data_IF_361084198094
#
_entry.id   IF_361084198094
#
_cell.length_a   1.000
_cell.length_b   1.000
_cell.length_c   1.000
_cell.angle_alpha   90.00
_cell.angle_beta   90.00
_cell.angle_gamma   90.00
#
_symmetry.space_group_name_H-M   'P 1'
#
loop_
_entity.id
_entity.type
_entity.pdbx_description
1 polymer ?
#
# COMPACT_ATOMS: atom_id res chain seq x y z
N UNK A 1 9.51 -4.32 18.19
CA UNK A 1 10.59 -4.28 16.99
C UNK A 1 10.38 -3.17 15.91
N UNK A 2 8.91 -2.94 15.62
CA UNK A 2 8.97 -2.09 14.54
C UNK A 2 8.17 -0.49 15.29
N UNK A 3 7.69 -0.27 16.17
CA UNK A 3 7.58 0.75 17.26
C UNK A 3 8.68 1.72 17.30
N UNK A 4 9.65 0.93 17.78
CA UNK A 4 11.06 1.35 17.92
C UNK A 4 11.39 1.98 16.40
N UNK A 5 11.56 1.25 15.31
CA UNK A 5 11.73 1.58 14.11
C UNK A 5 11.44 3.16 13.66
N UNK A 6 9.77 3.38 14.32
CA UNK A 6 9.15 4.37 13.37
C UNK A 6 9.76 5.49 14.51
N UNK A 7 10.29 5.27 15.69
CA UNK A 7 10.25 6.11 16.59
C UNK A 7 11.84 6.95 16.31
N UNK A 8 13.07 5.74 15.71
CA UNK A 8 13.89 5.75 15.67
C UNK A 8 13.90 6.87 14.22
N UNK A 9 13.16 6.71 12.96
CA UNK A 9 12.54 7.03 11.71
C UNK A 9 12.51 8.92 12.10
N UNK A 10 11.41 8.79 13.04
CA UNK A 10 11.24 9.79 13.63
C UNK A 10 12.07 10.72 14.26
N UNK A 11 13.09 9.98 15.19
CA UNK A 11 13.85 10.81 15.59
C UNK A 11 15.24 11.41 14.61
N UNK A 12 15.82 10.70 13.71
CA UNK A 12 16.43 10.85 12.51
C UNK A 12 15.91 11.93 11.56
N UNK A 13 14.56 11.73 11.05
CA UNK A 13 13.47 13.02 10.48
C UNK A 13 13.78 14.18 11.15
N UNK A 14 13.57 14.50 12.51
CA UNK A 14 13.85 15.73 13.12
C UNK A 14 15.10 15.94 13.28
N UNK A 15 16.31 15.23 13.11
CA UNK A 15 17.54 15.85 13.24
C UNK A 15 18.32 16.27 11.88
N UNK A 16 17.53 15.58 11.08
CA UNK A 16 18.36 15.81 9.84
C UNK A 16 17.40 17.03 8.85
N UNK A 17 16.00 16.70 9.50
CA UNK A 17 15.09 18.10 8.34
C UNK A 17 15.21 19.39 9.06
N UNK A 18 15.71 19.41 10.41
CA UNK A 18 15.60 20.44 11.21
C UNK A 18 14.70 21.39 11.44
N UNK A 19 13.49 20.25 12.00
CA UNK A 19 11.87 21.04 12.56
C UNK A 19 12.29 22.05 13.58
N UNK A 20 11.07 23.07 13.71
CA UNK A 20 11.25 23.85 14.58
C UNK A 20 10.58 23.16 15.68
N UNK A 21 9.23 22.86 15.24
CA UNK A 21 8.59 22.20 15.76
C UNK A 21 8.11 20.45 15.60
N UNK A 22 7.98 19.73 16.94
CA UNK A 22 7.36 17.74 16.85
C UNK A 22 5.70 18.31 15.83
N UNK A 23 5.17 19.69 16.02
CA UNK A 23 4.05 19.12 14.80
C UNK A 23 4.54 18.98 13.29
N UNK A 24 5.73 19.78 13.27
CA UNK A 24 6.09 19.92 11.54
C UNK A 24 6.78 18.28 11.18
N UNK A 25 6.64 17.55 12.39
CA UNK A 25 6.88 16.28 12.09
C UNK A 25 6.59 15.78 10.95
N UNK A 26 6.95 15.15 9.63
CA UNK A 26 6.22 14.78 8.59
C UNK A 26 5.97 13.44 9.03
N UNK A 27 4.24 13.02 8.98
CA UNK A 27 3.50 11.46 9.29
C UNK A 27 2.97 11.26 7.73
N UNK A 28 2.63 9.94 8.00
CA UNK A 28 1.53 9.29 7.25
C UNK A 28 0.21 9.33 7.65
N UNK A 29 -0.45 9.91 7.31
CA UNK A 29 -1.78 10.26 7.54
C UNK A 29 -2.80 8.98 7.24
N UNK A 30 -2.75 8.35 5.48
CA UNK A 30 -3.42 7.72 5.55
C UNK A 30 -2.51 6.93 4.19
N UNK A 31 -3.16 5.55 4.05
CA UNK A 31 -2.51 4.68 2.65
C UNK A 31 -3.94 4.06 2.43
N UNK A 32 -4.06 4.50 0.94
CA UNK A 32 -5.33 3.77 0.25
C UNK A 32 -4.36 3.08 -0.75
N UNK A 33 -5.25 1.64 -0.88
CA UNK A 33 -4.88 0.36 -1.08
C UNK A 33 -6.42 0.25 -2.72
N UNK A 34 -6.01 0.36 -3.68
CA UNK A 34 -6.98 0.19 -4.56
C UNK A 34 -6.26 -1.49 -5.44
N UNK A 35 -7.20 -2.49 -5.14
CA UNK A 35 -7.13 -3.34 -6.03
C UNK A 35 -7.49 -3.58 -7.16
N UNK A 36 -7.67 -3.17 -8.45
CA UNK A 36 -8.02 -3.24 -9.69
C UNK A 36 -7.79 -4.84 -10.36
N UNK A 37 -9.64 -5.33 -10.60
CA UNK A 37 -9.72 -6.40 -10.81
C UNK A 37 -9.20 -6.14 -12.42
N UNK A 38 -8.77 -7.46 -13.10
CA UNK A 38 -8.62 -7.22 -15.23
C UNK A 38 -10.37 -7.89 -15.42
N UNK A 39 -10.45 -7.51 -16.35
CA UNK A 39 -11.79 -7.98 -17.16
C UNK A 39 -12.11 -9.48 -17.10
N UNK A 40 -10.95 -10.21 -17.18
CA UNK A 40 -11.06 -11.99 -16.76
C UNK A 40 -11.69 -12.60 -15.54
N UNK A 41 -11.45 -11.56 -14.18
CA UNK A 41 -11.60 -11.94 -12.63
C UNK A 41 -12.90 -11.48 -12.74
N UNK A 42 -13.92 -11.54 -13.64
CA UNK A 42 -15.57 -10.89 -13.57
C UNK A 42 -16.13 -12.46 -12.70
N UNK A 43 -15.67 -12.96 -12.02
CA UNK A 43 -16.36 -14.29 -11.69
C UNK A 43 -16.53 -13.51 -9.53
N UNK A 44 -18.12 -13.58 -9.96
CA UNK A 44 -18.44 -12.84 -8.43
C UNK A 44 -17.85 -13.79 -7.16
N UNK A 45 -17.61 -14.99 -7.31
CA UNK A 45 -16.62 -16.02 -6.49
C UNK A 45 -15.69 -15.43 -5.98
N UNK A 46 -14.79 -15.12 -7.30
CA UNK A 46 -13.04 -14.49 -7.43
C UNK A 46 -13.14 -13.06 -6.47
N UNK A 47 -14.00 -12.32 -6.61
CA UNK A 47 -14.26 -10.71 -5.62
C UNK A 47 -14.73 -11.20 -4.45
N UNK A 48 -15.43 -12.00 -4.43
CA UNK A 48 -15.75 -12.25 -2.46
C UNK A 48 -14.81 -12.92 -2.02
N UNK A 49 -13.89 -13.68 -2.55
CA UNK A 49 -12.80 -14.26 -1.91
C UNK A 49 -11.69 -13.21 -2.23
N UNK A 50 -11.20 -12.04 -2.51
CA UNK A 50 -10.47 -10.87 -2.54
C UNK A 50 -11.01 -10.45 -1.65
N UNK A 51 -12.33 -10.11 -1.18
CA UNK A 51 -13.42 -9.31 -0.63
C UNK A 51 -12.70 -9.85 1.18
N UNK A 52 -13.25 -11.10 1.64
CA UNK A 52 -12.48 -11.85 2.34
C UNK A 52 -11.42 -11.54 2.99
N UNK A 53 -10.39 -11.97 1.73
CA UNK A 53 -8.82 -12.13 2.04
C UNK A 53 -8.65 -11.15 2.69
N UNK A 54 -9.26 -9.73 2.02
CA UNK A 54 -8.24 -8.49 2.54
C UNK A 54 -9.10 -8.40 4.05
N UNK A 55 -10.62 -8.20 4.36
CA UNK A 55 -11.35 -8.28 5.03
C UNK A 55 -10.94 -9.09 6.64
N UNK A 56 -10.63 -10.35 6.01
CA UNK A 56 -10.90 -10.95 7.42
C UNK A 56 -8.72 -11.04 7.89
N UNK A 57 -8.10 -11.45 6.86
CA UNK A 57 -6.58 -11.86 6.89
C UNK A 57 -5.69 -11.34 7.35
N UNK A 58 -5.59 -10.68 5.31
CA UNK A 58 -4.39 -9.20 5.61
C UNK A 58 -4.85 -8.15 7.09
N UNK A 59 -5.83 -6.95 6.34
CA UNK A 59 -6.26 -6.02 7.28
C UNK A 59 -7.35 -5.68 7.49
N UNK A 60 -7.99 -5.74 9.18
CA UNK A 60 -9.18 -5.34 9.87
C UNK A 60 -9.10 -4.03 9.20
N UNK A 61 -9.69 -3.45 8.16
CA UNK A 61 -9.86 -2.23 7.58
C UNK A 61 -11.50 -1.53 6.95
N UNK A 62 -11.41 -0.53 6.88
CA UNK A 62 -12.83 -0.30 6.28
C UNK A 62 -12.45 -0.52 4.77
N UNK A 63 -13.70 -0.84 3.64
CA UNK A 63 -13.45 -1.12 2.33
C UNK A 63 -14.54 -0.76 1.61
N UNK A 64 -14.13 -0.19 0.16
CA UNK A 64 -15.71 0.08 -0.74
C UNK A 64 -15.50 -0.69 -1.91
N UNK A 65 -16.53 -1.44 -2.55
CA UNK A 65 -16.49 -1.98 -3.46
C UNK A 65 -16.37 -1.09 -4.76
N UNK A 66 -15.57 -0.83 -5.70
CA UNK A 66 -15.91 0.18 -6.65
C UNK A 66 -16.41 -0.79 -7.94
N UNK A 67 -17.67 0.25 -8.34
CA UNK A 67 -18.26 -0.58 -9.34
C UNK A 67 -18.20 0.45 -11.08
N UNK A 68 -18.57 0.19 -11.60
CA UNK A 68 -18.94 0.91 -12.66
C UNK A 68 -20.32 1.32 -12.70
N UNK A 69 -20.38 2.37 -13.07
CA UNK A 69 -22.11 3.26 -12.70
C UNK A 69 -22.86 2.51 -13.77
N UNK A 70 -22.23 2.58 -14.82
CA UNK A 70 -23.17 1.96 -16.35
C UNK A 70 -23.04 0.51 -16.25
N UNK A 71 -22.68 0.21 -16.47
CA UNK A 71 -22.38 -1.64 -16.99
C UNK A 71 -22.26 -2.17 -14.98
N UNK A 72 -22.57 -1.41 -14.21
CA UNK A 72 -22.68 -2.52 -12.99
C UNK A 72 -21.78 -3.60 -12.21
N UNK A 73 -20.86 -3.31 -13.79
CA UNK A 73 -19.33 -4.27 -12.97
C UNK A 73 -18.28 -3.84 -11.98
N UNK A 74 -18.31 -4.91 -11.34
CA UNK A 74 -17.24 -4.68 -10.02
C UNK A 74 -16.23 -4.75 -10.39
N UNK A 75 -15.12 -3.42 -10.14
CA UNK A 75 -13.70 -3.19 -10.83
C UNK A 75 -12.65 -2.92 -9.98
N UNK A 76 -12.98 -3.08 -8.53
CA UNK A 76 -12.34 -3.24 -7.81
C UNK A 76 -12.31 -3.30 -6.32
N UNK A 77 -11.55 -3.22 -5.56
CA UNK A 77 -11.93 -3.05 -3.89
C UNK A 77 -10.94 -1.95 -3.43
N UNK A 78 -11.34 -1.17 -2.61
CA UNK A 78 -10.45 -0.05 -2.28
C UNK A 78 -10.13 -0.43 -0.52
N UNK A 79 -9.72 0.00 -0.16
CA UNK A 79 -9.00 -0.43 1.12
C UNK A 79 -8.28 1.07 1.99
N UNK A 80 -8.71 1.49 2.95
CA UNK A 80 -7.88 2.61 3.59
C UNK A 80 -7.73 2.41 4.98
N UNK A 81 -6.24 2.64 4.76
CA UNK A 81 -5.41 2.40 6.24
C UNK A 81 -4.83 3.78 7.08
N UNK A 82 -5.81 3.52 8.45
CA UNK A 82 -5.12 4.56 9.03
C UNK A 82 -4.91 4.42 10.46
N UNK A 83 -4.02 5.25 11.58
CA UNK A 83 -3.44 4.88 12.75
C UNK A 83 -2.68 3.52 12.82
N UNK A 84 -3.10 2.58 13.92
CA UNK A 84 -2.40 1.46 13.76
C UNK A 84 -2.28 0.57 12.64
N UNK A 85 -3.32 0.65 11.32
CA UNK A 85 -3.37 -0.23 10.35
C UNK A 85 -1.92 0.42 9.18
N UNK A 86 -1.74 1.70 9.26
CA UNK A 86 -0.79 2.29 8.34
C UNK A 86 0.60 1.50 9.08
N UNK A 87 1.03 1.33 10.06
CA UNK A 87 1.83 0.02 11.06
C UNK A 87 2.02 -1.34 10.65
N UNK A 88 0.65 -1.77 10.19
CA UNK A 88 0.53 -2.77 10.18
C UNK A 88 0.24 -3.52 8.29
N UNK A 89 0.32 -2.63 7.69
CA UNK A 89 0.24 -2.38 5.99
C UNK A 89 1.52 -2.37 5.86
N UNK A 90 2.67 -1.61 6.62
CA UNK A 90 4.07 -1.57 6.86
C UNK A 90 4.94 -2.93 6.78
N UNK A 91 4.16 -3.32 7.99
CA UNK A 91 4.86 -4.94 8.51
C UNK A 91 4.58 -6.20 7.45
N UNK A 92 3.27 -5.93 7.35
CA UNK A 92 3.09 -6.87 6.47
C UNK A 92 3.23 -6.71 4.88
N UNK A 93 3.13 -5.72 4.66
CA UNK A 93 3.57 -5.36 3.06
C UNK A 93 4.75 -4.86 2.33
N UNK A 94 5.40 -3.86 3.04
CA UNK A 94 7.01 -3.75 2.89
C UNK A 94 8.17 -4.63 3.55
N UNK A 95 7.44 -5.16 4.90
CA UNK A 95 8.90 -6.23 4.80
C UNK A 95 8.95 -7.56 4.63
N UNK A 96 7.30 -8.19 4.10
CA UNK A 96 7.44 -9.20 3.43
C UNK A 96 7.55 -9.25 1.70
N UNK A 97 6.81 -8.13 1.30
CA UNK A 97 6.35 -8.33 0.14
C UNK A 97 8.19 -6.98 -0.79
N UNK A 98 8.40 -5.75 -0.29
CA UNK A 98 8.93 -5.23 -1.35
C UNK A 98 10.56 -5.57 -0.88
N UNK A 99 10.94 -6.38 0.16
CA UNK A 99 11.99 -6.83 -0.32
C UNK A 99 12.33 -7.83 -1.35
N UNK A 100 11.33 -8.39 -1.53
CA UNK A 100 11.06 -9.24 -2.96
C UNK A 100 11.97 -8.48 -4.24
N UNK A 101 13.16 -9.03 -4.87
CA UNK A 101 13.35 -8.33 -5.94
C UNK A 101 12.42 -8.34 -6.89
N UNK A 102 11.33 -9.54 -7.24
CA UNK A 102 10.53 -9.73 -8.15
C UNK A 102 9.39 -8.70 -8.01
N UNK A 103 8.84 -8.51 -6.72
CA UNK A 103 7.98 -7.73 -6.80
C UNK A 103 8.55 -6.20 -7.18
N UNK A 104 9.60 -5.69 -6.39
CA UNK A 104 10.68 -4.65 -6.83
C UNK A 104 10.60 -4.12 -8.22
N UNK A 105 10.34 -5.06 -9.08
CA UNK A 105 10.72 -5.07 -10.71
C UNK A 105 9.44 -4.86 -11.09
N UNK A 106 8.62 -5.37 -10.21
CA UNK A 106 6.88 -5.18 -10.88
C UNK A 106 6.21 -3.82 -10.89
N UNK A 107 7.04 -2.74 -9.77
CA UNK A 107 6.75 -1.59 -9.41
C UNK A 107 6.71 -0.68 -10.52
N UNK A 108 5.71 0.06 -10.96
CA UNK A 108 5.59 1.33 -11.94
C UNK A 108 4.75 2.46 -11.73
N UNK A 109 4.87 3.60 -11.86
CA UNK A 109 4.04 5.28 -12.02
C UNK A 109 4.50 5.57 -10.67
N UNK A 110 5.60 5.37 -10.31
CA UNK A 110 6.13 5.83 -8.86
C UNK A 110 6.05 7.22 -9.21
N UNK A 111 5.51 7.81 -8.38
CA UNK A 111 5.59 9.44 -8.75
C UNK A 111 4.83 10.04 -7.48
N UNK A 112 4.90 11.17 -7.11
CA UNK A 112 4.58 12.56 -6.53
C UNK A 112 2.86 13.48 -7.13
N UNK A 113 2.24 13.18 -6.41
CA UNK A 113 1.23 14.07 -6.94
C UNK A 113 1.68 15.75 -6.62
N UNK A 114 0.62 16.65 -7.29
CA UNK A 114 0.90 18.30 -6.51
C UNK A 114 0.53 18.49 -5.37
N UNK A 115 -0.03 17.48 -4.43
CA UNK A 115 -0.47 17.49 -3.05
C UNK A 115 1.12 17.16 -2.54
N UNK A 116 1.86 16.35 -3.42
CA UNK A 116 3.16 15.75 -2.93
C UNK A 116 2.71 14.55 -2.03
N UNK A 117 1.81 13.76 -2.26
CA UNK A 117 1.27 12.55 -1.80
C UNK A 117 1.61 11.31 -3.02
N UNK A 118 2.83 10.30 -2.96
CA UNK A 118 3.32 8.86 -3.10
C UNK A 118 2.41 8.47 -3.69
N UNK A 119 2.49 7.85 -4.78
CA UNK A 119 1.61 7.34 -5.39
C UNK A 119 2.80 6.03 -6.24
N UNK A 120 2.14 4.29 -6.29
CA UNK A 120 2.70 3.90 -7.06
C UNK A 120 1.87 2.74 -7.13
N UNK A 121 2.34 1.59 -8.53
CA UNK A 121 1.42 0.47 -8.55
C UNK A 121 2.08 -0.38 -8.95
N UNK A 122 1.79 -1.77 -8.38
CA UNK A 122 2.48 -2.77 -8.65
C UNK A 122 1.58 -3.94 -9.67
N UNK A 123 2.19 -3.87 -10.97
CA UNK A 123 1.76 -4.57 -12.11
C UNK A 123 1.46 -6.10 -11.89
N UNK A 124 0.71 -6.83 -11.78
CA UNK A 124 0.87 -8.71 -11.97
C UNK A 124 1.66 -8.74 -10.64
N UNK A 125 1.57 -8.38 -9.14
CA UNK A 125 1.46 -8.91 -8.37
C UNK A 125 2.25 -9.84 -8.54
N UNK A 126 3.05 -10.74 -8.56
CA UNK A 126 3.44 -11.82 -9.02
C UNK A 126 3.32 -12.87 -7.95
N UNK A 127 3.02 -14.04 -8.38
CA UNK A 127 2.32 -15.24 -7.76
C UNK A 127 3.56 -15.31 -6.33
N UNK A 128 4.65 -15.28 -6.28
CA UNK A 128 5.86 -15.75 -4.97
C UNK A 128 4.72 -15.30 -3.69
N UNK A 129 4.66 -13.90 -3.92
CA UNK A 129 4.14 -13.29 -2.28
C UNK A 129 2.77 -13.71 -1.68
N UNK A 130 2.02 -13.55 -2.09
CA UNK A 130 0.78 -14.50 -2.32
C UNK A 130 0.96 -15.94 -1.97
N UNK A 131 1.97 -16.71 -2.56
CA UNK A 131 1.90 -17.74 -2.61
C UNK A 131 2.56 -18.55 -1.63
N UNK A 132 3.43 -17.82 -0.55
CA UNK A 132 3.75 -17.90 0.74
C UNK A 132 3.33 -17.33 1.85
N UNK A 133 2.39 -16.18 1.44
CA UNK A 133 1.61 -15.48 2.48
C UNK A 133 0.47 -16.70 2.56
N UNK A 134 -0.42 -17.00 1.77
CA UNK A 134 -1.85 -17.37 1.53
C UNK A 134 -1.77 -18.70 1.53
N UNK A 135 -2.56 -19.91 2.04
CA UNK A 135 -2.13 -21.16 2.26
C UNK A 135 -3.69 -21.58 1.15
N UNK A 136 -4.70 -20.59 1.11
CA UNK A 136 -5.77 -21.18 -0.29
C UNK A 136 -5.54 -20.99 -1.64
N UNK A 137 -5.10 -22.08 -2.14
CA UNK A 137 -5.27 -21.52 -3.79
C UNK A 137 -6.51 -21.00 -4.28
N UNK A 138 -7.29 -20.36 -4.15
CA UNK A 138 -8.43 -19.63 -5.00
C UNK A 138 -7.77 -18.12 -4.41
N UNK A 139 -7.59 -17.82 -3.29
CA UNK A 139 -7.21 -16.97 -2.96
C UNK A 139 -6.01 -16.37 -3.81
N UNK A 140 -5.12 -17.61 -4.58
CA UNK A 140 -4.07 -17.13 -4.83
C UNK A 140 -4.14 -17.03 -6.06
N UNK A 141 -4.98 -17.76 -6.80
CA UNK A 141 -5.46 -17.29 -8.30
C UNK A 141 -6.40 -16.12 -8.53
N UNK A 142 -6.94 -15.50 -7.52
CA UNK A 142 -7.49 -14.27 -7.82
C UNK A 142 -6.03 -12.89 -7.84
N UNK A 143 -5.36 -13.47 -6.80
CA UNK A 143 -4.42 -11.71 -6.57
C UNK A 143 -3.70 -12.16 -8.15
N UNK A 144 -2.96 -13.24 -8.92
CA UNK A 144 -2.13 -13.10 -9.78
C UNK A 144 -2.47 -12.56 -11.06
N UNK A 145 -3.74 -12.03 -11.31
CA UNK A 145 -4.41 -10.64 -12.19
C UNK A 145 -4.72 -9.31 -11.76
N UNK A 146 -4.17 -8.98 -10.28
CA UNK A 146 -5.31 -7.86 -10.14
C UNK A 146 -3.62 -7.09 -9.49
N UNK A 147 -3.76 -5.94 -10.18
CA UNK A 147 -2.44 -4.69 -10.24
C UNK A 147 -3.06 -4.01 -8.57
N UNK A 148 -2.14 -3.83 -7.79
CA UNK A 148 -2.07 -2.97 -6.70
C UNK A 148 -1.76 -1.32 -6.97
N UNK A 149 -2.91 -0.76 -6.62
CA UNK A 149 -2.85 1.10 -6.97
C UNK A 149 -2.52 1.34 -5.15
N UNK A 150 -1.39 2.02 -4.74
CA UNK A 150 -1.27 2.16 -3.87
C UNK A 150 -1.28 3.79 -3.85
N UNK A 151 -1.66 4.34 -2.63
CA UNK A 151 -1.29 5.74 -2.28
C UNK A 151 -1.36 6.09 -1.18
N UNK A 152 -0.26 7.10 -0.83
CA UNK A 152 0.30 6.97 0.57
C UNK A 152 0.10 8.84 0.44
N UNK A 153 -0.56 9.05 1.63
CA UNK A 153 -0.98 10.19 1.56
C UNK A 153 -0.70 11.07 3.21
N UNK A 154 0.26 11.75 3.48
CA UNK A 154 1.17 12.64 4.13
C UNK A 154 0.31 13.72 5.12
N UNK A 155 0.66 13.90 6.17
CA UNK A 155 -0.08 15.42 7.05
C UNK A 155 0.49 16.89 6.12
N UNK A 156 -0.27 18.20 5.82
CA UNK A 156 -0.23 19.22 5.49
C UNK A 156 0.92 20.20 5.31
N UNK A 157 1.86 19.20 5.34
CA UNK A 157 3.32 19.65 4.62
C UNK A 157 3.62 19.48 3.37
N UNK A 158 3.40 20.33 2.51
CA UNK A 158 4.04 20.30 0.79
C UNK A 158 5.18 19.97 0.77
N UNK A 159 6.02 19.64 2.13
CA UNK A 159 7.45 19.29 1.70
C UNK A 159 8.11 17.89 1.29
N UNK A 160 8.22 17.91 -0.13
CA UNK A 160 8.75 17.19 -0.76
C UNK A 160 9.84 15.94 -0.77
N UNK A 161 10.85 16.98 -0.38
CA UNK A 161 12.26 16.48 0.33
C UNK A 161 11.80 15.52 1.63
N UNK A 162 11.39 16.05 2.23
CA UNK A 162 10.69 15.51 3.95
C UNK A 162 9.89 14.00 3.58
N UNK A 163 9.08 14.22 2.63
CA UNK A 163 8.22 12.66 2.09
C UNK A 163 9.33 11.82 1.60
N UNK A 164 10.22 12.15 0.84
CA UNK A 164 11.26 11.53 0.10
C UNK A 164 12.01 10.84 0.85
N UNK A 165 12.33 11.69 2.21
CA UNK A 165 13.30 10.91 3.08
C UNK A 165 12.89 10.26 3.84
N UNK A 166 11.40 10.47 4.07
CA UNK A 166 10.28 8.93 5.43
C UNK A 166 10.21 8.12 4.38
N UNK A 167 10.41 8.33 3.35
CA UNK A 167 9.98 7.11 2.25
C UNK A 167 11.32 6.15 2.57
N UNK A 168 12.46 6.78 1.75
CA UNK A 168 13.91 6.10 2.00
C UNK A 168 14.01 5.19 3.16
N UNK A 169 14.02 5.47 4.11
CA UNK A 169 13.49 4.65 5.73
C UNK A 169 12.44 3.53 5.34
N UNK A 170 11.77 3.12 4.90
CA UNK A 170 10.96 2.07 4.07
C UNK A 170 11.86 1.49 2.80
N UNK A 171 12.90 2.34 2.16
CA UNK A 171 13.47 1.47 0.84
C UNK A 171 12.36 1.59 -0.22
N UNK A 172 11.29 2.63 -0.33
CA UNK A 172 10.65 2.91 -1.79
C UNK A 172 10.83 3.79 -2.92
N UNK A 173 12.21 4.41 -2.03
CA UNK A 173 13.13 4.88 -3.47
C UNK A 173 14.32 3.94 -2.85
N UNK A 174 15.29 3.99 -4.04
CA UNK A 174 16.32 3.60 -4.70
C UNK A 174 16.43 1.95 -5.74
N UNK A 175 15.88 1.59 -6.60
CA UNK A 175 17.10 1.81 -7.57
C UNK A 175 17.28 2.73 -8.12
#
# INVERSE_FOLDING_TARGET
MIQSSFHQIRHNSYLKLLYKTPYQINKIKKISLYIRFTSQVNTKFLILCSFFLFKTTLFKAGNYVIINKKTKQILGLKFIFTKQLIFNFFNKFLLLSLIQPEIQNSITLASFDSATNFTFTITKANCYFFERTLINKFYKQVLQNCNFHITILFNIHNNLYAHMFLLNFFKFYFN
#
